data_IF_800495551076
#
_entry.id   IF_800495551076
#
_cell.length_a   1.000
_cell.length_b   1.000
_cell.length_c   1.000
_cell.angle_alpha   90.00
_cell.angle_beta   90.00
_cell.angle_gamma   90.00
#
_symmetry.space_group_name_H-M   'P 1'
#
loop_
_entity.id
_entity.type
_entity.pdbx_description
1 polymer ?
#
# COMPACT_ATOMS: atom_id res chain seq x y z
N UNK A 1 -21.83 40.56 2.00
CA UNK A 1 -20.89 39.47 2.31
C UNK A 1 -21.43 39.29 3.78
N UNK A 2 -21.68 38.14 3.45
CA UNK A 2 -22.50 37.64 4.87
C UNK A 2 -21.41 37.68 6.15
N UNK A 3 -22.20 37.80 7.22
CA UNK A 3 -21.24 37.88 8.48
C UNK A 3 -20.88 36.12 8.38
N UNK A 4 -20.92 35.37 8.39
CA UNK A 4 -21.19 33.93 8.12
C UNK A 4 -20.22 33.54 7.38
N UNK A 5 -20.01 33.92 6.17
CA UNK A 5 -18.68 33.89 5.23
C UNK A 5 -17.00 34.36 6.02
N UNK A 6 -17.44 35.19 6.85
CA UNK A 6 -16.17 35.94 7.21
C UNK A 6 -15.73 35.30 8.19
N UNK A 7 -17.06 34.60 9.34
CA UNK A 7 -16.85 33.72 10.48
C UNK A 7 -15.89 32.42 9.71
N UNK A 8 -16.54 32.00 8.52
CA UNK A 8 -16.02 30.63 8.54
C UNK A 8 -14.74 31.01 7.68
N UNK A 9 -14.33 32.17 7.01
CA UNK A 9 -12.83 32.36 6.65
C UNK A 9 -11.68 32.71 7.85
N UNK A 10 -12.39 32.99 8.49
CA UNK A 10 -11.30 33.52 9.63
C UNK A 10 -10.80 31.88 10.24
N UNK A 11 -12.01 30.65 10.32
CA UNK A 11 -11.39 29.32 10.91
C UNK A 11 -10.54 28.78 10.08
N UNK A 12 -10.06 29.17 8.42
CA UNK A 12 -9.45 28.50 7.27
C UNK A 12 -8.29 28.12 7.88
N UNK A 13 -7.93 26.81 7.66
CA UNK A 13 -6.34 26.55 8.13
C UNK A 13 -5.18 26.42 7.07
N UNK A 14 -4.18 26.93 7.80
CA UNK A 14 -3.14 27.13 6.03
C UNK A 14 -2.56 26.36 5.46
N UNK A 15 -3.14 24.99 6.34
CA UNK A 15 -2.69 23.48 5.51
C UNK A 15 -3.77 22.59 5.70
N UNK A 16 -4.39 22.12 4.12
CA UNK A 16 -5.09 21.49 4.22
C UNK A 16 -5.15 20.18 5.20
N UNK A 17 -3.80 19.56 5.87
CA UNK A 17 -3.60 18.46 6.90
C UNK A 17 -4.18 18.63 7.65
N UNK A 18 -4.62 20.14 8.17
CA UNK A 18 -5.24 20.52 9.48
C UNK A 18 -6.69 20.60 9.72
N UNK A 19 -7.26 20.49 8.01
CA UNK A 19 -8.32 20.76 7.91
C UNK A 19 -9.63 19.92 8.34
N UNK A 20 -10.68 19.75 8.42
CA UNK A 20 -11.31 18.70 8.44
C UNK A 20 -12.00 18.54 6.89
N UNK A 21 -11.08 17.38 6.57
CA UNK A 21 -11.00 17.04 5.11
C UNK A 21 -12.53 16.48 4.37
N UNK A 22 -13.48 16.50 5.11
CA UNK A 22 -14.73 16.01 5.03
C UNK A 22 -15.77 17.03 4.24
N UNK A 23 -15.51 18.25 4.70
CA UNK A 23 -16.43 19.18 4.83
C UNK A 23 -16.00 20.55 3.26
N UNK A 24 -14.90 19.94 2.90
CA UNK A 24 -14.20 21.27 2.01
C UNK A 24 -13.78 20.03 0.67
N UNK A 25 -13.87 18.71 0.25
CA UNK A 25 -13.65 17.88 -0.31
C UNK A 25 -14.75 17.94 -1.41
N UNK A 26 -14.30 18.62 -2.56
CA UNK A 26 -14.68 18.61 -3.66
C UNK A 26 -14.96 17.09 -4.14
N UNK A 27 -16.15 16.57 -4.21
CA UNK A 27 -16.06 14.99 -5.21
C UNK A 27 -15.61 15.35 -5.95
N UNK A 28 -14.48 14.89 -6.42
CA UNK A 28 -14.02 14.41 -7.88
C UNK A 28 -14.34 13.30 -8.58
N UNK A 29 -14.45 13.21 -9.62
CA UNK A 29 -14.30 12.38 -10.22
C UNK A 29 -13.21 10.82 -10.08
N UNK A 30 -12.54 11.79 -9.76
CA UNK A 30 -10.91 10.89 -9.20
C UNK A 30 -11.38 9.68 -8.38
N UNK A 31 -11.87 10.22 -7.03
CA UNK A 31 -12.37 9.34 -5.76
C UNK A 31 -13.15 8.43 -6.32
N UNK A 32 -14.05 8.71 -6.77
CA UNK A 32 -15.46 7.81 -7.25
C UNK A 32 -14.62 6.86 -8.45
N UNK A 33 -13.90 6.69 -9.48
CA UNK A 33 -13.15 6.22 -10.29
C UNK A 33 -12.06 5.23 -9.34
N UNK A 34 -11.87 5.76 -8.33
CA UNK A 34 -10.25 4.92 -7.41
C UNK A 34 -11.45 3.86 -6.79
N UNK A 35 -12.34 4.11 -6.15
CA UNK A 35 -13.29 3.31 -4.99
C UNK A 35 -13.92 2.62 -5.80
N UNK A 36 -14.33 2.85 -7.01
CA UNK A 36 -15.06 1.79 -8.03
C UNK A 36 -13.83 0.77 -9.04
N UNK A 37 -12.89 1.16 -8.87
CA UNK A 37 -11.62 0.48 -9.05
C UNK A 37 -11.19 0.53 -10.34
N UNK A 38 -11.99 1.44 -10.90
CA UNK A 38 -11.61 2.11 -12.59
C UNK A 38 -10.32 3.08 -12.89
N UNK A 39 -9.63 2.90 -11.74
CA UNK A 39 -8.40 3.74 -11.41
C UNK A 39 -7.36 3.71 -10.33
N UNK A 40 -6.19 3.18 -10.74
CA UNK A 40 -5.26 2.62 -9.43
C UNK A 40 -4.02 3.84 -9.94
N UNK A 41 -4.04 4.48 -10.92
CA UNK A 41 -2.69 5.30 -10.99
C UNK A 41 -3.54 6.96 -10.61
N UNK A 42 -3.02 8.01 -9.81
CA UNK A 42 -2.68 9.32 -10.18
C UNK A 42 -1.86 10.09 -9.85
N UNK A 43 -1.42 9.99 -11.13
CA UNK A 43 -0.35 11.48 -11.80
C UNK A 43 -0.77 12.41 -11.42
N UNK A 44 -0.05 13.25 -11.08
CA UNK A 44 -0.06 15.25 -11.33
C UNK A 44 1.17 15.80 -10.91
N UNK A 45 1.15 17.06 -11.47
CA UNK A 45 2.10 18.27 -10.87
C UNK A 45 1.82 18.47 -9.21
N UNK A 46 3.36 18.47 -8.48
CA UNK A 46 3.47 19.24 -7.02
C UNK A 46 2.39 20.39 -6.58
N UNK A 47 1.51 19.97 -6.02
CA UNK A 47 0.49 21.06 -5.39
C UNK A 47 -1.25 20.81 -6.02
N UNK A 48 -0.99 19.71 -7.04
CA UNK A 48 -2.42 19.41 -6.78
C UNK A 48 -3.68 18.71 -6.74
N UNK A 49 -3.49 18.11 -5.29
CA UNK A 49 -4.39 17.92 -4.30
C UNK A 49 -4.15 16.40 -4.26
N UNK A 50 -3.40 15.62 -4.65
CA UNK A 50 -3.08 14.37 -4.55
C UNK A 50 -3.20 13.53 -3.24
N UNK A 51 -1.94 14.27 -2.36
CA UNK A 51 -2.14 14.40 -1.16
C UNK A 51 -4.14 14.36 -0.26
N UNK A 52 -4.36 15.27 -0.56
CA UNK A 52 -6.07 15.47 -0.72
C UNK A 52 -6.89 14.16 -0.60
N UNK A 53 -6.65 13.90 -1.70
CA UNK A 53 -7.34 13.18 -2.53
C UNK A 53 -7.05 11.53 -1.45
N UNK A 54 -5.81 11.62 -1.05
CA UNK A 54 -5.28 10.16 -0.09
C UNK A 54 -6.04 10.34 0.82
N UNK A 55 -5.91 11.30 1.34
CA UNK A 55 -6.52 11.91 2.52
C UNK A 55 -7.98 11.44 2.58
N UNK A 56 -8.52 11.74 1.72
CA UNK A 56 -10.07 11.68 1.59
C UNK A 56 -10.29 10.21 1.63
N UNK A 57 -9.87 9.53 0.47
CA UNK A 57 -10.16 8.15 0.47
C UNK A 57 -9.70 7.20 1.50
N UNK A 58 -8.97 7.60 2.43
CA UNK A 58 -8.35 6.99 3.90
C UNK A 58 -9.33 7.08 4.81
N UNK A 59 -10.04 8.15 4.85
CA UNK A 59 -11.22 8.74 6.24
C UNK A 59 -12.69 8.39 5.32
N UNK A 60 -12.96 7.79 4.62
CA UNK A 60 -14.33 7.41 4.30
C UNK A 60 -14.97 6.72 5.11
N UNK A 61 -15.88 6.83 5.59
CA UNK A 61 -16.84 6.15 6.74
C UNK A 61 -17.79 5.65 6.14
N UNK A 62 -17.07 4.81 4.89
CA UNK A 62 -18.89 4.13 4.15
C UNK A 62 -18.50 2.68 4.91
N UNK A 63 -19.64 2.31 5.39
CA UNK A 63 -20.01 0.89 5.22
C UNK A 63 -19.17 -0.38 4.31
N UNK A 64 -18.32 -1.34 4.95
CA UNK A 64 -17.83 -2.44 4.01
C UNK A 64 -16.72 -1.49 3.36
N UNK A 65 -16.34 -0.69 3.45
CA UNK A 65 -15.45 0.33 3.06
C UNK A 65 -13.89 0.67 3.73
N UNK A 66 -12.80 0.09 3.50
CA UNK A 66 -11.57 -0.14 4.09
C UNK A 66 -10.50 0.35 3.80
N UNK A 67 -9.75 1.30 4.01
CA UNK A 67 -8.85 1.96 3.45
C UNK A 67 -7.28 2.04 3.92
N UNK A 68 -6.21 2.41 3.55
CA UNK A 68 -5.11 2.10 4.19
C UNK A 68 -4.25 2.96 3.08
N UNK A 69 -3.72 4.06 4.37
CA UNK A 69 -2.50 5.18 3.30
C UNK A 69 -1.41 4.56 3.86
N UNK A 70 -0.40 4.38 2.94
CA UNK A 70 1.47 4.24 2.85
C UNK A 70 1.62 5.18 2.35
N UNK A 71 2.32 6.14 3.71
CA UNK A 71 3.08 7.74 2.98
C UNK A 71 4.76 7.37 3.22
N UNK A 72 5.22 7.30 2.35
CA UNK A 72 6.59 7.38 1.79
C UNK A 72 7.43 8.32 2.02
N UNK A 73 6.64 9.48 3.14
CA UNK A 73 7.38 10.43 4.21
C UNK A 73 8.48 10.08 4.54
N UNK A 74 9.72 10.73 4.63
CA UNK A 74 10.95 10.37 4.88
C UNK A 74 11.10 9.27 5.34
N UNK A 75 10.69 8.17 4.29
CA UNK A 75 10.73 6.63 4.57
C UNK A 75 12.65 6.16 4.06
N UNK A 76 13.25 5.73 4.97
CA UNK A 76 14.51 4.87 4.06
C UNK A 76 14.46 4.20 2.99
N UNK A 77 14.08 4.32 2.19
CA UNK A 77 14.33 3.51 0.53
C UNK A 77 15.36 2.46 0.50
N UNK A 78 16.62 2.53 1.26
CA UNK A 78 17.51 1.07 1.31
C UNK A 78 16.52 -0.07 1.75
N UNK A 79 16.29 0.21 2.90
CA UNK A 79 15.23 -1.17 3.25
C UNK A 79 14.56 -1.62 2.30
N UNK A 80 13.46 -0.85 1.28
CA UNK A 80 13.35 -1.75 -0.13
C UNK A 80 14.17 -2.37 -1.41
N UNK A 81 15.52 -1.30 -1.34
CA UNK A 81 16.32 -1.77 -2.09
C UNK A 81 16.69 -2.64 -1.52
N UNK A 82 17.17 -3.24 -0.12
CA UNK A 82 17.55 -4.12 0.14
C UNK A 82 16.98 -5.45 -0.10
N UNK A 83 15.53 -5.53 -0.34
CA UNK A 83 14.46 -6.99 -0.35
C UNK A 83 14.09 -6.94 -1.89
N UNK A 84 15.73 -7.05 -2.78
CA UNK A 84 15.73 -7.40 -3.83
C UNK A 84 15.49 -9.00 -4.36
N UNK A 85 14.54 -9.36 -4.69
CA UNK A 85 14.23 -10.84 -5.44
C UNK A 85 14.89 -11.46 -6.44
N UNK A 86 16.03 -11.78 -6.05
CA UNK A 86 17.06 -12.60 -7.00
C UNK A 86 16.57 -13.71 -8.29
N UNK A 87 15.36 -13.63 -8.05
CA UNK A 87 14.35 -14.78 -9.06
C UNK A 87 14.13 -14.12 -10.18
N UNK A 88 13.94 -12.25 -9.83
CA UNK A 88 13.07 -11.57 -10.83
C UNK A 88 14.71 -10.78 -11.79
N UNK A 89 14.38 -10.66 -12.99
CA UNK A 89 15.23 -9.95 -13.75
C UNK A 89 14.69 -8.21 -13.78
N UNK A 90 15.59 -7.18 -13.65
CA UNK A 90 15.62 -5.89 -13.64
C UNK A 90 14.50 -5.96 -15.11
N UNK A 91 13.71 -4.82 -14.67
CA UNK A 91 13.34 -4.08 -13.56
C UNK A 91 12.34 -4.33 -12.21
N UNK A 92 12.14 -5.75 -12.62
CA UNK A 92 11.23 -6.60 -11.52
C UNK A 92 11.44 -6.79 -10.42
N UNK A 93 12.51 -6.64 -10.10
CA UNK A 93 13.31 -7.31 -8.66
C UNK A 93 12.49 -6.94 -7.48
N UNK A 94 11.79 -5.93 -7.25
CA UNK A 94 11.21 -5.35 -6.27
C UNK A 94 9.79 -5.54 -6.32
N UNK A 95 8.99 -6.24 -6.91
CA UNK A 95 7.72 -6.79 -7.29
C UNK A 95 7.17 -7.64 -6.16
N UNK A 96 8.50 -8.64 -5.53
CA UNK A 96 8.01 -9.37 -4.51
C UNK A 96 7.57 -8.91 -3.47
N UNK A 97 8.13 -7.10 -3.03
CA UNK A 97 8.22 -6.56 -1.38
C UNK A 97 7.09 -5.60 -1.59
N UNK A 98 6.60 -4.91 -2.91
CA UNK A 98 5.85 -4.09 -3.27
C UNK A 98 4.40 -5.16 -2.91
N UNK A 99 4.12 -6.69 -3.57
CA UNK A 99 3.18 -7.18 -3.32
C UNK A 99 2.96 -7.74 -1.62
N UNK A 100 4.12 -7.73 -0.90
CA UNK A 100 4.26 -8.09 0.22
C UNK A 100 3.52 -6.51 1.40
N UNK A 101 3.88 -5.34 0.83
CA UNK A 101 3.07 -4.39 1.52
C UNK A 101 1.31 -4.14 1.63
N UNK A 102 1.09 -4.51 0.18
CA UNK A 102 -0.43 -4.97 -0.04
C UNK A 102 -0.65 -5.46 0.38
N UNK A 103 -0.63 -7.01 0.58
CA UNK A 103 -0.69 -7.90 1.26
C UNK A 103 -1.01 -7.93 3.28
N UNK A 104 0.24 -7.50 3.43
CA UNK A 104 0.32 -7.26 5.02
C UNK A 104 -0.85 -6.15 4.96
N UNK A 105 -0.89 -5.05 4.63
CA UNK A 105 -1.65 -3.76 4.59
C UNK A 105 -3.65 -4.63 4.74
N UNK A 106 -3.58 -4.98 4.20
CA UNK A 106 -5.38 -5.89 3.69
C UNK A 106 -4.83 -6.45 5.05
N UNK A 107 -4.26 -7.09 5.59
CA UNK A 107 -4.17 -8.05 6.51
C UNK A 107 -4.48 -7.17 7.59
N UNK A 108 -3.64 -6.04 7.96
CA UNK A 108 -4.19 -5.48 8.85
C UNK A 108 -5.92 -4.44 9.08
N UNK A 109 -6.33 -4.22 7.71
CA UNK A 109 -7.51 -4.28 7.08
C UNK A 109 -8.45 -4.56 7.86
N UNK A 110 -7.95 -5.98 7.43
CA UNK A 110 -9.41 -7.44 7.89
C UNK A 110 -9.53 -7.08 9.52
N UNK A 111 -8.79 -6.35 10.64
CA UNK A 111 -8.93 -6.55 12.00
C UNK A 111 -10.20 -5.32 12.40
N UNK A 112 -10.30 -5.10 11.38
CA UNK A 112 -11.61 -3.75 11.31
C UNK A 112 -12.77 -4.20 10.56
N UNK A 113 -12.93 -5.23 9.81
CA UNK A 113 -13.79 -5.76 8.98
C UNK A 113 -14.42 -6.66 10.07
N UNK A 114 -15.79 -6.37 10.36
CA UNK A 114 -16.91 -7.05 11.08
C UNK A 114 -17.33 -8.19 10.26
N UNK A 115 -17.56 -8.36 9.21
CA UNK A 115 -17.56 -9.88 8.38
C UNK A 115 -16.26 -11.00 8.47
N UNK A 116 -14.89 -10.55 9.09
CA UNK A 116 -14.38 -11.38 8.96
C UNK A 116 -14.69 -12.13 10.23
N UNK A 117 -14.53 -13.51 10.45
CA UNK A 117 -14.13 -13.90 11.42
C UNK A 117 -13.32 -13.57 12.44
N UNK A 118 -14.18 -13.84 13.74
CA UNK A 118 -14.00 -13.28 14.90
C UNK A 118 -12.40 -13.53 15.41
N UNK A 119 -11.69 -15.03 15.33
CA UNK A 119 -10.59 -15.86 15.36
C UNK A 119 -9.76 -14.95 14.38
N UNK A 120 -10.12 -15.12 13.06
CA UNK A 120 -9.36 -14.53 12.40
C UNK A 120 -8.49 -13.05 12.30
N UNK A 121 -9.58 -12.29 13.07
CA UNK A 121 -9.05 -10.93 13.98
C UNK A 121 -8.50 -11.24 14.59
N UNK A 122 -8.44 -11.84 15.31
CA UNK A 122 -7.81 -12.06 16.90
C UNK A 122 -5.86 -12.53 16.63
N UNK A 123 -5.88 -13.34 15.12
CA UNK A 123 -4.89 -13.85 15.09
C UNK A 123 -3.95 -12.83 14.16
N UNK A 124 -4.96 -12.32 13.73
CA UNK A 124 -4.43 -10.85 13.17
C UNK A 124 -3.53 -9.82 14.22
N UNK A 125 -4.61 -9.45 15.32
CA UNK A 125 -3.99 -8.53 16.18
C UNK A 125 -2.91 -9.29 16.99
N UNK A 126 -3.18 -10.46 17.20
CA UNK A 126 -1.45 -11.02 17.68
C UNK A 126 -0.47 -10.98 16.66
N UNK A 127 -0.27 -11.28 15.66
CA UNK A 127 0.40 -10.92 14.74
C UNK A 127 0.88 -9.53 14.66
N UNK A 128 0.19 -8.16 14.62
CA UNK A 128 0.76 -7.03 14.79
C UNK A 128 0.32 -6.27 15.93
N UNK A 129 0.27 -7.01 16.86
CA UNK A 129 0.57 -6.85 18.52
C UNK A 129 1.14 -5.48 18.77
N UNK A 130 3.09 -5.62 18.24
CA UNK A 130 3.70 -5.07 18.80
C UNK A 130 3.99 -3.54 17.91
N UNK A 131 3.79 -2.76 18.57
CA UNK A 131 4.10 -1.07 17.93
C UNK A 131 4.45 -0.59 16.66
N UNK A 132 3.99 -1.44 15.57
CA UNK A 132 3.84 -1.34 14.25
C UNK A 132 3.41 0.04 14.23
N UNK A 133 1.91 0.72 14.55
CA UNK A 133 1.38 1.58 14.44
C UNK A 133 2.41 2.69 14.10
N UNK A 134 3.54 3.42 14.44
CA UNK A 134 4.14 4.61 14.64
C UNK A 134 5.17 5.04 13.55
N UNK A 135 5.35 3.91 12.98
CA UNK A 135 6.56 4.48 11.71
C UNK A 135 6.18 3.44 10.48
N UNK A 136 6.13 3.88 8.64
CA UNK A 136 5.83 3.68 8.00
C UNK A 136 7.66 2.14 8.17
N UNK A 137 8.14 2.97 8.30
CA UNK A 137 9.38 2.54 8.01
C UNK A 137 9.94 1.19 9.68
N UNK A 138 9.47 1.76 10.24
CA UNK A 138 9.72 0.17 11.54
C UNK A 138 8.88 -0.80 10.96
N UNK A 139 7.09 -0.45 10.87
CA UNK A 139 6.35 -1.21 10.49
C UNK A 139 6.98 -2.42 9.12
N UNK A 140 7.61 -1.87 8.20
CA UNK A 140 8.33 -2.49 6.99
C UNK A 140 9.42 -3.13 7.21
N UNK A 141 10.38 -2.67 8.18
CA UNK A 141 11.88 -3.14 9.04
C UNK A 141 11.33 -4.49 9.57
N UNK A 142 10.18 -4.36 10.30
CA UNK A 142 9.72 -5.62 10.92
C UNK A 142 8.84 -6.46 10.35
N UNK A 143 8.03 -6.09 9.47
CA UNK A 143 7.47 -6.98 8.45
C UNK A 143 8.59 -7.76 7.52
N UNK A 144 9.72 -7.33 6.97
CA UNK A 144 10.84 -7.79 6.10
C UNK A 144 11.32 -8.70 7.04
N UNK A 145 11.40 -8.32 8.12
CA UNK A 145 12.45 -9.27 9.02
C UNK A 145 12.21 -10.13 9.35
N UNK A 146 13.06 -11.30 9.76
CA UNK A 146 12.90 -12.62 9.80
C UNK A 146 11.88 -13.17 10.76
N UNK A 147 11.32 -12.32 12.06
CA UNK A 147 10.31 -12.56 12.92
C UNK A 147 8.93 -12.93 12.82
N UNK A 148 8.49 -12.48 11.52
CA UNK A 148 6.74 -12.48 11.34
C UNK A 148 6.66 -13.82 10.79
N UNK A 149 6.23 -14.64 11.89
CA UNK A 149 5.62 -15.51 12.13
C UNK A 149 4.30 -16.37 11.28
N UNK A 150 4.20 -16.18 10.24
CA UNK A 150 3.14 -16.08 9.07
C UNK A 150 2.62 -17.61 9.13
N UNK A 151 3.00 -18.84 9.74
CA UNK A 151 2.59 -19.79 10.13
C UNK A 151 1.48 -20.41 11.03
N UNK A 152 0.75 -18.66 11.38
CA UNK A 152 -0.41 -19.14 12.07
C UNK A 152 -1.19 -18.43 10.91
N UNK A 153 -0.99 -18.35 9.93
CA UNK A 153 -1.98 -18.31 8.82
C UNK A 153 -2.09 -19.01 8.03
N UNK A 154 -1.18 -20.11 7.76
CA UNK A 154 -1.08 -21.21 6.64
C UNK A 154 -1.11 -22.48 7.14
N UNK A 155 -1.59 -22.74 8.30
CA UNK A 155 -2.22 -23.85 9.28
C UNK A 155 -3.23 -24.30 8.79
N UNK A 156 -4.29 -23.58 8.57
CA UNK A 156 -5.55 -23.95 8.26
C UNK A 156 -5.93 -24.37 6.94
N UNK A 157 -5.30 -24.79 5.81
CA UNK A 157 -5.58 -24.82 4.33
C UNK A 157 -4.63 -26.17 3.68
N UNK A 158 -5.15 -27.00 4.23
CA UNK A 158 -4.07 -28.94 3.71
C UNK A 158 -2.78 -28.48 2.91
N UNK A 159 -1.55 -27.90 3.51
CA UNK A 159 -0.61 -28.78 4.12
C UNK A 159 -0.46 -30.38 4.68
N UNK A 160 -0.97 -31.18 3.90
CA UNK A 160 -0.88 -32.27 4.32
C UNK A 160 0.66 -33.21 3.73
N UNK A 161 1.67 -32.78 4.07
CA UNK A 161 3.01 -33.67 3.81
C UNK A 161 4.15 -33.26 4.76
N UNK A 162 4.65 -33.87 5.74
CA UNK A 162 5.85 -34.96 6.39
C UNK A 162 6.43 -32.98 6.52
N UNK A 163 6.51 -32.71 7.79
CA UNK A 163 7.53 -32.39 8.89
C UNK A 163 8.67 -33.28 9.15
N UNK A 164 9.15 -34.34 8.44
CA UNK A 164 10.94 -34.29 8.67
C UNK A 164 11.25 -32.88 9.07
N UNK A 165 12.66 -33.08 9.98
CA UNK A 165 13.33 -32.21 10.46
C UNK A 165 13.64 -31.59 9.41
N UNK A 166 13.55 -30.55 8.69
CA UNK A 166 14.35 -29.30 8.18
C UNK A 166 14.44 -28.07 9.20
N UNK A 167 15.98 -28.21 9.14
CA UNK A 167 16.69 -26.49 9.61
C UNK A 167 15.91 -25.47 9.03
N UNK A 168 15.67 -24.45 10.26
CA UNK A 168 14.61 -23.46 9.72
C UNK A 168 15.18 -22.35 8.38
N UNK A 169 15.18 -23.33 7.20
CA UNK A 169 15.18 -22.27 5.73
C UNK A 169 14.28 -21.26 5.77
N UNK A 170 15.44 -19.75 5.63
CA UNK A 170 14.59 -19.14 5.40
C UNK A 170 13.30 -18.31 4.65
N UNK A 171 12.16 -18.40 4.91
CA UNK A 171 11.16 -18.30 4.05
C UNK A 171 11.52 -17.11 3.33
N UNK A 172 11.66 -17.55 2.19
CA UNK A 172 11.70 -16.14 1.15
C UNK A 172 10.08 -15.01 1.35
N UNK A 173 10.80 -13.95 0.27
CA UNK A 173 9.93 -12.90 0.66
C UNK A 173 8.51 -13.30 -0.64
N UNK A 174 9.04 -14.22 -1.29
CA UNK A 174 8.27 -14.59 -3.00
C UNK A 174 7.06 -15.54 -1.79
N UNK A 175 7.69 -17.15 -1.13
CA UNK A 175 6.79 -17.25 -0.46
C UNK A 175 5.72 -17.10 0.45
N UNK A 176 6.33 -16.02 1.10
CA UNK A 176 5.53 -15.40 2.02
C UNK A 176 4.30 -14.82 1.30
N UNK A 177 4.77 -14.27 0.19
CA UNK A 177 3.51 -13.57 -0.75
C UNK A 177 2.47 -15.09 -1.23
N UNK A 178 3.01 -16.07 -1.50
CA UNK A 178 1.68 -16.90 -1.72
C UNK A 178 1.31 -17.33 -0.43
N UNK A 179 1.57 -17.18 0.57
CA UNK A 179 0.78 -17.70 2.20
C UNK A 179 -0.46 -16.50 2.10
N UNK A 180 0.27 -15.33 2.25
CA UNK A 180 -0.82 -14.05 2.52
C UNK A 180 -1.85 -14.10 1.22
N UNK A 181 -1.29 -14.33 -0.06
CA UNK A 181 -2.46 -14.35 -1.01
C UNK A 181 -3.74 -15.70 -1.17
N UNK A 182 -3.05 -16.57 -0.53
CA UNK A 182 -3.95 -17.60 -0.47
C UNK A 182 -4.95 -17.64 0.96
N UNK A 183 -4.46 -16.84 2.04
CA UNK A 183 -5.31 -16.33 2.81
C UNK A 183 -5.68 -15.32 2.84
N UNK A 184 -5.57 -14.39 2.22
CA UNK A 184 -6.27 -13.11 1.38
C UNK A 184 -7.39 -13.51 1.23
N UNK A 185 -6.96 -14.32 0.08
CA UNK A 185 -8.23 -14.73 -0.80
C UNK A 185 -9.42 -15.22 -0.04
N UNK A 186 -9.28 -16.82 1.23
CA UNK A 186 -10.25 -17.06 1.43
C UNK A 186 -11.16 -16.06 2.63
N UNK A 187 -10.24 -14.98 2.69
CA UNK A 187 -11.12 -13.36 4.05
C UNK A 187 -11.85 -12.36 3.32
N UNK A 188 -11.34 -12.29 1.68
CA UNK A 188 -12.02 -11.27 1.22
C UNK A 188 -13.48 -11.23 0.45
N UNK A 189 -14.42 -11.10 0.98
CA UNK A 189 -15.91 -10.96 0.70
C UNK A 189 -16.24 -9.78 0.10
N UNK A 190 -17.23 -9.23 -0.19
CA UNK A 190 -18.10 -8.08 -1.04
C UNK A 190 -17.27 -6.68 -0.26
N UNK A 191 -16.28 -6.21 0.61
CA UNK A 191 -16.29 -5.49 1.18
C UNK A 191 -15.08 -4.46 0.34
N UNK A 192 -14.95 -3.69 0.14
CA UNK A 192 -13.73 -2.56 -0.65
C UNK A 192 -12.85 -2.37 0.31
N UNK A 193 -11.54 -2.73 -0.20
CA UNK A 193 -10.24 -2.35 0.35
C UNK A 193 -9.20 -1.54 -0.29
N UNK A 194 -8.74 -0.78 -0.38
CA UNK A 194 -7.87 0.39 -0.97
C UNK A 194 -6.37 0.40 -0.12
N UNK A 195 -5.51 0.29 -0.62
CA UNK A 195 -4.31 0.45 -0.28
C UNK A 195 -3.80 1.74 -1.26
N UNK A 196 -3.18 3.08 -0.76
CA UNK A 196 -2.75 3.68 -0.79
C UNK A 196 -1.39 4.18 -1.04
N UNK A 197 -0.93 4.29 -1.93
CA UNK A 197 0.99 5.24 -1.78
C UNK A 197 1.04 6.03 -2.16
N UNK A 198 1.28 7.26 -0.91
CA UNK A 198 1.87 8.13 -1.56
C UNK A 198 3.07 8.71 -1.05
N UNK A 199 3.35 10.38 -1.49
CA UNK A 199 4.75 11.02 -1.19
C UNK A 199 5.98 9.87 -1.32
N UNK A 200 5.76 9.46 -2.72
CA UNK A 200 6.78 8.31 -3.05
C UNK A 200 8.20 8.84 -3.65
N UNK A 201 7.96 10.32 -3.79
CA UNK A 201 9.04 11.33 -4.41
C UNK A 201 9.89 11.82 -3.56
N UNK A 202 9.62 11.27 -2.12
CA UNK A 202 10.74 12.01 -1.34
C UNK A 202 12.23 11.46 -1.65
N UNK A 203 12.41 10.22 -1.69
CA UNK A 203 13.89 10.04 -2.39
C UNK A 203 14.15 10.79 -3.58
N UNK A 204 13.15 11.28 -4.51
CA UNK A 204 13.93 10.99 -5.91
C UNK A 204 14.77 12.32 -5.90
N UNK A 205 14.69 13.50 -4.91
CA UNK A 205 15.34 14.45 -4.57
C UNK A 205 16.95 13.99 -4.51
N UNK A 206 17.07 13.43 -3.64
CA UNK A 206 18.38 12.49 -3.45
C UNK A 206 19.31 12.08 -4.53
N UNK A 207 17.78 10.95 -5.12
CA UNK A 207 18.35 9.94 -6.24
C UNK A 207 19.15 11.08 -7.33
N UNK A 208 18.32 11.69 -8.07
CA UNK A 208 19.07 13.00 -8.85
C UNK A 208 20.71 13.38 -8.64
N UNK A 209 20.95 13.20 -7.52
CA UNK A 209 22.01 13.19 -7.01
C UNK A 209 23.45 12.39 -7.37
N UNK A 210 23.45 10.84 -6.98
CA UNK A 210 23.77 9.75 -6.97
C UNK A 210 23.46 8.76 -8.06
N UNK A 211 24.74 7.77 -8.21
CA UNK A 211 24.43 6.57 -8.88
C UNK A 211 23.53 5.96 -8.56
N UNK A 212 22.67 5.66 -7.85
CA UNK A 212 21.51 4.97 -7.21
C UNK A 212 19.87 5.57 -8.32
N UNK A 213 20.00 5.88 -9.08
CA UNK A 213 18.80 6.80 -10.27
C UNK A 213 18.09 5.84 -10.76
N UNK A 214 18.91 4.57 -11.17
CA UNK A 214 18.64 2.97 -12.10
C UNK A 214 17.65 2.60 -10.78
N UNK A 215 18.21 2.49 -9.37
CA UNK A 215 17.90 1.71 -8.79
C UNK A 215 15.98 1.78 -8.05
N UNK A 216 15.78 3.35 -8.15
CA UNK A 216 14.76 4.01 -8.06
C UNK A 216 14.01 4.04 -9.09
N UNK A 217 14.03 4.28 -10.08
CA UNK A 217 13.45 3.50 -11.45
C UNK A 217 13.01 2.34 -11.47
N UNK A 218 13.82 1.36 -11.15
CA UNK A 218 13.59 0.15 -11.10
C UNK A 218 11.91 -0.17 -9.97
N UNK A 219 13.05 0.01 -9.34
CA UNK A 219 11.62 0.14 -7.33
C UNK A 219 10.31 1.03 -8.08
N UNK A 220 10.17 1.91 -8.74
CA UNK A 220 9.01 2.40 -9.26
C UNK A 220 8.37 1.67 -9.99
N UNK A 221 9.01 1.07 -10.80
CA UNK A 221 8.35 0.07 -12.16
C UNK A 221 7.75 -0.62 -11.39
N UNK A 222 8.64 -1.73 -10.41
CA UNK A 222 8.23 -3.00 -9.44
C UNK A 222 6.65 -2.33 -9.26
N UNK A 223 6.80 -1.44 -8.22
CA UNK A 223 5.78 -0.86 -7.54
C UNK A 223 3.99 -1.01 -8.64
N UNK A 224 4.43 -0.53 -10.17
CA UNK A 224 3.40 0.14 -10.73
C UNK A 224 2.93 -1.85 -11.50
N UNK A 225 4.02 -2.62 -11.81
CA UNK A 225 3.55 -4.07 -11.68
C UNK A 225 3.14 -4.87 -10.63
N UNK A 226 3.37 -4.47 -9.92
CA UNK A 226 2.86 -5.25 -8.50
C UNK A 226 1.49 -4.63 -8.47
N UNK A 227 1.27 -3.11 -8.30
CA UNK A 227 -0.34 -3.08 -8.14
C UNK A 227 -1.41 -3.78 -9.45
N UNK A 228 -0.42 -3.79 -10.42
CA UNK A 228 -1.09 -4.71 -11.56
C UNK A 228 -1.43 -6.02 -11.49
N UNK A 229 -0.33 -6.75 -10.92
CA UNK A 229 -0.65 -8.53 -10.89
C UNK A 229 -1.70 -8.38 -9.78
N UNK A 230 -1.51 -7.58 -8.47
CA UNK A 230 -2.75 -7.52 -7.54
C UNK A 230 -4.12 -7.67 -8.11
N UNK A 231 -4.14 -6.63 -9.28
CA UNK A 231 -5.56 -6.12 -9.61
C UNK A 231 -6.05 -7.60 -10.41
N UNK A 232 -4.96 -7.99 -11.05
CA UNK A 232 -5.36 -8.75 -11.90
C UNK A 232 -5.32 -10.62 -11.20
N UNK A 233 -5.01 -10.83 -10.53
CA UNK A 233 -4.80 -12.19 -9.07
C UNK A 233 -6.28 -11.87 -8.48
N UNK A 234 -6.77 -10.59 -8.09
CA UNK A 234 -7.51 -10.59 -7.10
C UNK A 234 -8.60 -9.59 -8.44
N UNK A 235 -8.97 -9.93 -9.50
CA UNK A 235 -9.97 -9.34 -10.05
C UNK A 235 -11.41 -9.53 -10.09
N UNK A 236 -12.19 -10.55 -9.40
CA UNK A 236 -13.37 -10.80 -8.35
C UNK A 236 -13.31 -9.98 -7.48
N UNK A 237 -12.36 -9.81 -6.85
CA UNK A 237 -12.55 -8.89 -5.57
C UNK A 237 -12.72 -7.45 -5.34
N UNK A 238 -12.73 -6.58 -4.33
CA UNK A 238 -12.63 -5.36 -4.69
C UNK A 238 -11.29 -5.00 -3.47
N UNK A 239 -10.38 -5.41 -4.45
CA UNK A 239 -8.98 -4.48 -3.66
C UNK A 239 -8.39 -3.99 -4.60
N UNK A 240 -8.25 -2.97 -4.34
CA UNK A 240 -7.72 -1.76 -5.11
C UNK A 240 -6.70 -1.19 -4.25
N UNK A 241 -4.85 -1.20 -4.83
CA UNK A 241 -4.12 -0.15 -4.44
C UNK A 241 -3.91 0.22 -5.40
N UNK A 242 -3.41 1.45 -5.05
CA UNK A 242 -3.63 2.76 -6.05
C UNK A 242 -1.93 3.70 -5.11
N UNK A 243 -1.62 3.99 -6.67
CA UNK A 243 0.15 4.74 -6.41
C UNK A 243 -0.48 6.13 -6.98
N UNK A 244 -0.10 6.96 -6.24
CA UNK A 244 -0.12 8.32 -5.93
C UNK A 244 1.73 9.01 -6.86
N UNK A 245 1.69 9.98 -8.07
CA UNK A 245 2.80 9.84 -8.31
C UNK A 245 3.37 11.38 -9.11
N UNK A 246 4.17 12.20 -8.69
CA UNK A 246 4.10 12.85 -9.51
C UNK A 246 4.61 12.67 -10.99
N UNK A 247 4.29 13.85 -11.71
CA UNK A 247 4.36 13.62 -13.49
C UNK A 247 5.84 13.69 -13.72
N UNK A 248 6.26 14.59 -13.00
CA UNK A 248 7.57 14.98 -13.48
C UNK A 248 8.69 13.09 -13.28
N UNK A 249 8.28 12.99 -12.06
CA UNK A 249 8.87 11.21 -11.64
C UNK A 249 8.27 10.70 -12.68
N UNK A 250 6.97 10.39 -13.28
CA UNK A 250 6.39 9.78 -14.02
C UNK A 250 6.84 9.67 -15.67
N UNK A 251 7.02 10.67 -16.15
CA UNK A 251 7.46 11.44 -17.40
C UNK A 251 9.33 10.82 -17.14
N UNK A 252 9.80 11.00 -16.32
CA UNK A 252 11.44 10.49 -16.60
C UNK A 252 11.24 9.16 -16.37
N UNK A 253 10.70 8.46 -15.31
CA UNK A 253 10.52 7.10 -14.69
C UNK A 253 10.51 5.80 -16.20
N UNK A 254 9.67 6.62 -16.61
CA UNK A 254 8.82 5.66 -17.56
C UNK A 254 8.79 6.56 -18.98
N UNK A 255 10.18 7.68 -19.42
CA UNK A 255 10.30 7.82 -20.39
C UNK A 255 10.78 6.51 -21.24
N UNK A 256 9.92 6.09 -22.45
CA UNK A 256 10.60 5.06 -23.37
C UNK A 256 9.74 3.51 -23.19
N UNK A 257 9.39 3.68 -21.82
CA UNK A 257 8.50 1.89 -21.35
C UNK A 257 7.26 2.50 -22.39
N UNK A 258 6.73 1.31 -23.50
CA UNK A 258 5.59 1.70 -23.88
C UNK A 258 4.61 0.65 -23.17
N UNK A 259 3.61 1.48 -23.02
CA UNK A 259 2.53 0.85 -22.12
C UNK A 259 2.29 -0.03 -20.78
N UNK A 260 2.15 1.35 -19.92
CA UNK A 260 1.15 1.19 -18.64
C UNK A 260 -0.21 0.95 -18.59
#
# INVERSE_FOLDING_TARGET
MSKEILEELEDWKLEAKLEQSGRYFYHTRVVERIARGKKCYVIGRKGTGKTAIGEHLAHLKEKEYFASKLTFKNFPFNILYSQRDESYTRPNQYISIWKYLIYISVCKLFEQNADVGIETRLKLRELFNQDIENALPNAVTEWTGWKFDLKILGSGLGFGADKGKKEKAEVSISERNEILENFIRGQLGKSTYVILFDELDEDYKNMLAKENFENYTELLTSLFKAVQDVRARFSTFRLYPVVFLRDDIWLFAFKGVADF
#
